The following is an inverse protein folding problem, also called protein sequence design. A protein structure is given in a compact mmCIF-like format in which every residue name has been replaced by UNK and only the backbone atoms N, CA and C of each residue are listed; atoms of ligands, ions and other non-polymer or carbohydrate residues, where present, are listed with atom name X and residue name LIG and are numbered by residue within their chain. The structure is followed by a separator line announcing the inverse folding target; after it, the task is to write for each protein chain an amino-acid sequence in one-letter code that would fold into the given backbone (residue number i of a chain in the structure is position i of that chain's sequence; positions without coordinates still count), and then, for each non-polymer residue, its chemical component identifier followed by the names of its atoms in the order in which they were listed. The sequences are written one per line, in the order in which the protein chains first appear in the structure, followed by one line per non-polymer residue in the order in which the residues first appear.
data_IF_771111415197
#
_entry.id   IF_771111415197
#
_cell.length_a   1.000
_cell.length_b   1.000
_cell.length_c   1.000
_cell.angle_alpha   90.00
_cell.angle_beta   90.00
_cell.angle_gamma   90.00
#
_symmetry.space_group_name_H-M   'P 1'
#
loop_
_entity.id
_entity.type
_entity.pdbx_description
1 polymer ?
#
# COMPACT_ATOMS: atom_id res chain seq x y z
N UNK A 1 32.30 -9.66 -21.96
CA UNK A 1 32.12 -8.55 -21.13
C UNK A 1 30.52 -8.62 -21.36
N UNK A 2 29.89 -9.21 -19.87
CA UNK A 2 28.11 -9.03 -19.86
C UNK A 2 28.29 -7.46 -19.68
N UNK A 3 27.60 -6.53 -20.45
CA UNK A 3 27.05 -5.34 -20.15
C UNK A 3 26.36 -4.91 -18.46
N UNK A 4 26.48 -4.61 -17.66
CA UNK A 4 26.09 -3.97 -16.79
C UNK A 4 24.99 -3.45 -17.20
N UNK A 5 23.24 -3.68 -17.18
CA UNK A 5 22.53 -3.69 -17.82
C UNK A 5 22.33 -2.81 -16.47
N UNK A 6 22.24 -1.14 -15.94
CA UNK A 6 21.71 -0.70 -14.94
C UNK A 6 20.59 -1.03 -14.43
N UNK A 7 20.24 -1.59 -13.04
CA UNK A 7 18.99 -2.05 -12.75
C UNK A 7 18.73 -0.29 -12.69
N UNK A 8 17.14 -0.85 -12.58
CA UNK A 8 16.34 0.70 -13.36
C UNK A 8 15.39 0.48 -12.30
N UNK A 9 14.87 1.65 -11.89
CA UNK A 9 13.67 1.44 -10.96
C UNK A 9 12.33 1.22 -11.74
N UNK A 10 11.91 0.14 -11.36
CA UNK A 10 10.42 -0.57 -12.05
C UNK A 10 9.41 0.01 -11.47
N UNK A 11 8.23 0.84 -12.16
CA UNK A 11 7.20 1.35 -11.67
C UNK A 11 6.18 0.52 -12.33
N UNK A 12 5.43 0.17 -11.36
CA UNK A 12 3.78 -0.44 -11.71
C UNK A 12 2.82 0.04 -11.19
N UNK A 13 1.54 -0.01 -12.03
CA UNK A 13 0.17 0.09 -11.43
C UNK A 13 -0.41 -1.24 -11.49
N UNK A 14 -1.06 -1.05 -9.93
CA UNK A 14 -1.75 -2.24 -9.69
C UNK A 14 -2.75 -2.52 -11.14
N UNK A 15 -3.02 -4.11 -10.95
CA UNK A 15 -4.02 -4.49 -12.12
C UNK A 15 -5.67 -4.47 -11.97
N UNK A 16 -5.90 -4.09 -12.82
CA UNK A 16 -7.36 -3.68 -12.44
C UNK A 16 -8.12 -2.62 -12.29
N UNK A 17 -9.35 -2.33 -12.15
CA UNK A 17 -9.99 -1.35 -11.70
C UNK A 17 -9.17 -0.48 -11.05
N UNK A 18 -8.92 -0.40 -9.71
CA UNK A 18 -8.10 0.49 -9.08
C UNK A 18 -7.14 0.75 -9.68
N UNK A 19 -6.30 0.28 -10.48
CA UNK A 19 -5.01 0.58 -10.81
C UNK A 19 -5.79 1.95 -12.15
N UNK A 20 -6.59 0.72 -12.90
CA UNK A 20 -7.23 1.70 -14.38
C UNK A 20 -7.77 3.26 -13.77
N UNK A 21 -8.23 3.11 -12.57
CA UNK A 21 -8.32 4.49 -11.88
C UNK A 21 -7.33 5.99 -11.32
N UNK A 22 -6.35 4.73 -11.19
CA UNK A 22 -4.99 5.31 -10.58
C UNK A 22 -4.26 5.97 -11.86
N UNK A 23 -4.29 5.19 -12.98
CA UNK A 23 -3.41 5.40 -13.88
C UNK A 23 -3.40 6.83 -14.86
N UNK A 24 -4.26 7.64 -14.36
CA UNK A 24 -4.13 9.09 -15.88
C UNK A 24 -3.60 9.55 -14.41
N UNK A 25 -3.34 9.92 -13.60
CA UNK A 25 -2.30 10.46 -12.65
C UNK A 25 -0.92 10.34 -12.80
N UNK A 26 -0.15 11.60 -12.67
CA UNK A 26 1.87 11.26 -12.76
C UNK A 26 2.60 10.59 -11.63
N UNK A 27 1.96 9.71 -10.94
CA UNK A 27 2.42 8.86 -10.28
C UNK A 27 1.95 6.84 -10.65
N UNK A 28 2.70 6.07 -9.80
CA UNK A 28 2.73 4.81 -9.75
C UNK A 28 2.03 4.50 -8.45
N UNK A 29 1.68 2.98 -8.34
CA UNK A 29 0.70 2.57 -7.47
C UNK A 29 2.11 1.65 -6.51
N UNK A 30 3.54 1.31 -7.11
CA UNK A 30 4.45 0.84 -6.82
C UNK A 30 5.55 1.24 -7.20
N UNK A 31 6.32 1.47 -6.85
CA UNK A 31 8.81 1.81 -7.41
C UNK A 31 8.78 0.12 -6.86
N UNK A 32 9.55 -0.84 -7.40
CA UNK A 32 10.32 -1.97 -6.87
C UNK A 32 11.96 -1.15 -7.42
N UNK A 33 12.66 -1.00 -6.46
CA UNK A 33 14.06 -0.38 -6.40
C UNK A 33 14.75 -1.46 -6.60
N UNK A 34 15.75 -1.61 -7.37
CA UNK A 34 17.16 -2.98 -6.83
C UNK A 34 17.72 -1.97 -6.14
N UNK A 35 18.25 -2.86 -5.22
CA UNK A 35 19.64 -2.75 -4.30
C UNK A 35 20.82 -3.81 -4.45
N UNK A 36 20.51 -4.73 -5.00
CA UNK A 36 21.74 -5.91 -5.16
C UNK A 36 20.42 -6.62 -6.89
N UNK A 37 21.28 -7.62 -6.67
CA UNK A 37 20.87 -8.81 -7.77
C UNK A 37 19.70 -9.62 -7.13
N UNK A 38 19.87 -9.75 -6.36
CA UNK A 38 18.69 -10.67 -5.07
C UNK A 38 17.78 -9.60 -3.84
N UNK A 39 18.08 -8.49 -3.84
CA UNK A 39 17.15 -7.67 -3.01
C UNK A 39 16.48 -6.28 -3.77
N UNK A 40 15.52 -6.43 -3.55
CA UNK A 40 14.85 -5.25 -3.81
C UNK A 40 13.81 -4.38 -2.80
N UNK A 41 13.51 -3.16 -2.79
CA UNK A 41 13.20 -2.68 -2.00
C UNK A 41 11.68 -1.96 -3.05
N UNK A 42 10.74 -2.03 -1.80
CA UNK A 42 9.19 -2.15 -2.97
C UNK A 42 8.39 -0.88 -2.18
N UNK A 43 8.40 0.34 -2.99
CA UNK A 43 7.55 1.61 -2.28
C UNK A 43 5.99 1.50 -2.43
N UNK A 44 4.94 1.88 -1.99
CA UNK A 44 3.45 1.72 -2.28
C UNK A 44 3.31 3.54 -2.46
N UNK A 45 2.87 3.87 -3.31
CA UNK A 45 1.68 5.08 -3.20
C UNK A 45 0.96 5.11 -2.17
N UNK A 46 0.06 6.54 -1.71
CA UNK A 46 -0.70 6.49 -1.01
C UNK A 46 -2.59 5.70 -1.40
N UNK A 47 -2.61 4.50 -0.28
CA UNK A 47 -3.78 4.20 -0.76
C UNK A 47 -5.24 4.58 0.25
N UNK A 48 -6.65 4.67 -0.42
CA UNK A 48 -7.76 5.04 0.02
C UNK A 48 -8.27 3.45 0.56
N UNK A 49 -9.88 3.62 0.92
CA UNK A 49 -10.38 2.57 0.78
C UNK A 49 -11.05 2.32 -0.49
N UNK A 50 -10.44 1.63 -1.36
CA UNK A 50 -11.26 1.22 -2.86
C UNK A 50 -11.24 0.02 -2.80
N UNK A 51 -12.34 -0.29 -3.71
CA UNK A 51 -13.02 -1.85 -3.96
C UNK A 51 -11.79 -2.02 -5.14
N UNK A 52 -11.39 -3.54 -5.05
CA UNK A 52 -10.58 -3.68 -6.21
C UNK A 52 -11.22 -4.07 -7.10
N UNK A 53 -12.46 -4.47 -6.52
CA UNK A 53 -13.41 -5.33 -7.97
C UNK A 53 -14.10 -4.36 -8.96
N UNK A 54 -14.54 -3.05 -8.56
CA UNK A 54 -15.10 -1.88 -9.46
C UNK A 54 -13.79 -0.42 -9.26
N UNK A 55 -13.83 -0.30 -8.45
CA UNK A 55 -12.48 0.97 -8.26
C UNK A 55 -13.65 1.75 -7.91
N UNK A 56 -14.78 1.40 -6.72
CA UNK A 56 -15.49 2.08 -5.74
C UNK A 56 -15.25 2.52 -4.70
N UNK A 57 -15.50 3.59 -4.22
CA UNK A 57 -15.01 3.83 -2.56
C UNK A 57 -15.40 3.55 -1.40
N UNK A 58 -15.29 2.52 -0.34
CA UNK A 58 -15.24 2.25 0.21
C UNK A 58 -15.26 2.70 1.97
N UNK A 59 -16.07 2.91 1.83
CA UNK A 59 -16.89 4.13 4.19
C UNK A 59 -17.55 3.73 3.97
N UNK A 60 -18.60 2.64 3.75
CA UNK A 60 -20.33 2.10 4.51
C UNK A 60 -19.44 1.61 6.34
N UNK A 61 -18.06 1.46 6.76
CA UNK A 61 -17.58 1.58 8.30
C UNK A 61 -16.55 1.73 8.64
N UNK A 62 -15.70 2.15 9.24
CA UNK A 62 -14.15 2.10 9.18
C UNK A 62 -13.50 0.94 9.30
N UNK A 63 -13.98 -0.26 9.67
CA UNK A 63 -13.29 -1.64 9.48
C UNK A 63 -13.32 -1.76 8.24
N UNK A 64 -14.57 -1.26 6.99
CA UNK A 64 -14.63 -1.73 5.83
C UNK A 64 -13.41 -1.17 5.22
N UNK A 65 -13.63 0.01 5.64
CA UNK A 65 -12.51 1.27 4.50
C UNK A 65 -11.20 0.83 5.01
N UNK A 66 -10.87 0.03 6.32
CA UNK A 66 -9.59 -0.41 6.17
C UNK A 66 -9.09 -1.78 5.52
N UNK A 67 -10.33 -2.60 5.84
CA UNK A 67 -9.89 -3.68 4.95
C UNK A 67 -9.60 -3.36 3.56
N UNK A 68 -10.42 -2.56 3.10
CA UNK A 68 -9.84 -2.36 1.64
C UNK A 68 -9.06 -1.31 1.20
N UNK A 69 -8.39 -0.78 2.37
CA UNK A 69 -6.87 -0.24 2.22
C UNK A 69 -5.91 -1.17 2.14
N UNK A 70 -5.94 -2.07 3.59
CA UNK A 70 -4.89 -3.25 3.51
C UNK A 70 -5.14 -4.29 2.12
N UNK A 71 -6.06 -4.34 1.22
CA UNK A 71 -6.65 -5.34 0.35
C UNK A 71 -5.75 -4.26 -0.74
N UNK A 72 -5.46 -3.48 -0.85
CA UNK A 72 -5.05 -2.65 -2.15
C UNK A 72 -3.58 -2.54 -1.93
N UNK A 73 -3.16 -2.68 -0.51
CA UNK A 73 -1.72 -2.40 -0.71
C UNK A 73 -0.52 -3.79 -0.96
N UNK A 74 -1.60 -4.78 0.04
CA UNK A 74 -1.00 -5.94 -0.15
C UNK A 74 -1.30 -6.67 -1.39
N UNK A 75 -2.03 -6.35 -2.67
CA UNK A 75 -2.60 -6.43 -4.10
C UNK A 75 -1.42 -5.89 -4.75
N UNK A 76 -0.76 -4.68 -4.39
CA UNK A 76 -0.19 -3.78 -5.08
C UNK A 76 1.54 -4.30 -4.67
N UNK A 77 2.00 -4.88 -3.30
CA UNK A 77 3.25 -5.35 -3.03
C UNK A 77 3.17 -6.48 -4.15
N UNK A 78 1.52 -7.70 -3.75
CA UNK A 78 2.02 -8.93 -4.18
C UNK A 78 2.84 -8.93 -5.91
N UNK A 79 2.05 -8.23 -6.63
CA UNK A 79 2.29 -7.64 -8.00
C UNK A 79 3.35 -7.00 -8.15
N UNK A 80 3.92 -6.04 -7.10
CA UNK A 80 5.61 -5.76 -7.57
C UNK A 80 6.58 -6.92 -6.98
N UNK A 81 5.85 -7.85 -6.50
CA UNK A 81 6.26 -9.36 -6.49
C UNK A 81 6.82 -9.70 -5.28
N UNK A 82 6.75 -9.05 -4.07
CA UNK A 82 6.60 -9.59 -2.55
C UNK A 82 5.42 -10.36 -2.14
N UNK A 83 5.50 -11.51 -2.31
CA UNK A 83 4.68 -12.79 -2.60
C UNK A 83 3.98 -12.82 -1.58
N UNK A 84 4.19 -12.86 -0.21
CA UNK A 84 3.95 -13.02 1.14
C UNK A 84 2.86 -11.48 1.51
N UNK A 85 2.97 -10.32 0.32
CA UNK A 85 2.24 -9.11 0.39
C UNK A 85 2.81 -8.30 1.79
N UNK A 86 1.64 -8.31 2.37
CA UNK A 86 2.24 -6.98 3.12
C UNK A 86 3.15 -7.76 4.78
N UNK A 87 2.87 -8.82 4.46
CA UNK A 87 3.77 -9.64 5.33
C UNK A 87 5.31 -9.49 5.08
N UNK A 88 5.94 -8.87 3.74
CA UNK A 88 7.07 -8.36 3.73
C UNK A 88 7.78 -6.97 3.86
N UNK A 89 6.01 -6.26 4.56
CA UNK A 89 5.98 -4.38 4.71
C UNK A 89 6.87 -5.14 6.19
N UNK A 90 7.83 -3.83 6.11
CA UNK A 90 8.41 -3.27 7.03
C UNK A 90 8.30 -1.97 7.37
N UNK A 91 7.73 -1.07 7.06
CA UNK A 91 7.36 0.01 7.19
C UNK A 91 5.83 0.96 6.83
N UNK A 92 4.93 1.39 7.48
CA UNK A 92 4.08 1.97 7.26
C UNK A 92 3.94 3.57 7.85
N UNK A 93 3.08 4.14 6.75
CA UNK A 93 2.69 6.00 7.09
C UNK A 93 1.44 5.90 6.98
N UNK A 94 0.85 6.47 8.22
CA UNK A 94 -0.71 6.30 7.59
C UNK A 94 -0.98 7.94 8.26
N UNK A 95 -2.32 8.66 7.27
CA UNK A 95 -2.48 9.64 7.72
C UNK A 95 -4.30 9.63 7.67
N UNK A 96 -4.58 9.39 9.03
CA UNK A 96 -5.97 9.81 9.58
C UNK A 96 -6.62 10.78 9.51
N UNK A 97 -7.83 10.74 9.10
CA UNK A 97 -8.55 12.78 9.85
C UNK A 97 -9.53 12.18 10.86
N UNK A 98 -9.27 11.37 11.79
CA UNK A 98 -9.64 11.49 13.03
C UNK A 98 -8.42 10.01 14.02
N UNK A 99 -8.30 10.71 15.53
CA UNK A 99 -7.67 9.42 16.33
C UNK A 99 -8.27 8.74 16.49
N UNK A 100 -9.49 8.70 16.50
CA UNK A 100 -10.72 7.33 16.59
C UNK A 100 -10.63 6.24 16.04
N UNK A 101 -9.71 6.41 14.81
CA UNK A 101 -10.27 5.44 13.77
C UNK A 101 -8.38 4.69 13.97
N UNK A 102 -7.95 4.83 15.00
CA UNK A 102 -6.26 4.39 15.23
C UNK A 102 -6.31 3.21 15.71
N UNK A 103 -7.54 2.79 16.63
CA UNK A 103 -7.87 1.74 16.93
C UNK A 103 -8.15 0.35 16.14
N UNK A 104 -8.70 1.01 15.43
CA UNK A 104 -10.00 0.19 14.58
C UNK A 104 -8.62 -0.39 13.58
N UNK A 105 -8.12 0.50 12.96
CA UNK A 105 -6.85 0.55 11.39
C UNK A 105 -5.87 -0.92 12.28
N UNK A 106 -5.50 -0.48 13.47
CA UNK A 106 -4.52 -1.33 14.19
C UNK A 106 -5.24 -2.70 14.44
N UNK A 107 -6.66 -2.87 14.62
CA UNK A 107 -6.81 -3.96 14.87
C UNK A 107 -7.42 -5.22 13.85
N UNK A 108 -7.84 -3.57 12.63
CA UNK A 108 -7.84 -4.96 11.68
C UNK A 108 -6.29 -5.52 10.67
N UNK A 109 -5.33 -4.70 11.08
CA UNK A 109 -4.00 -5.45 10.91
C UNK A 109 -3.82 -6.62 11.45
N UNK A 110 -3.62 -6.36 12.94
CA UNK A 110 -3.51 -7.54 13.56
C UNK A 110 -3.90 -8.72 13.51
N UNK A 111 -5.68 -8.67 12.94
CA UNK A 111 -5.90 -9.71 12.68
C UNK A 111 -6.05 -10.32 11.41
N UNK A 112 -5.45 -9.43 10.36
CA UNK A 112 -4.69 -10.19 9.23
C UNK A 112 -3.89 -10.92 9.05
N UNK A 113 -3.00 -9.76 9.49
CA UNK A 113 -1.49 -9.95 9.84
C UNK A 113 -0.75 -11.05 11.33
N UNK A 114 -1.30 -11.83 11.54
CA UNK A 114 -0.95 -12.16 13.03
C UNK A 114 0.16 -12.41 13.21
N UNK A 115 1.27 -11.97 14.17
CA UNK A 115 2.41 -11.53 14.80
C UNK A 115 3.47 -10.48 13.57
N UNK A 116 2.93 -10.06 12.95
CA UNK A 116 3.62 -9.24 11.89
C UNK A 116 3.49 -7.69 13.05
N UNK A 117 4.80 -6.93 12.88
CA UNK A 117 5.46 -5.96 13.64
C UNK A 117 5.79 -4.94 12.74
N UNK A 118 5.83 -4.35 11.66
CA UNK A 118 6.26 -3.30 10.95
C UNK A 118 6.38 -2.14 11.53
N UNK A 119 7.38 -1.24 11.48
CA UNK A 119 7.20 0.26 11.91
C UNK A 119 6.57 1.05 11.32
N UNK A 120 6.06 1.70 12.14
CA UNK A 120 4.43 2.54 12.17
C UNK A 120 5.05 4.07 12.36
N UNK A 121 4.34 4.96 11.42
CA UNK A 121 4.07 6.30 11.16
C UNK A 121 2.37 6.48 11.79
N UNK A 122 1.85 6.96 12.32
CA UNK A 122 0.62 8.00 12.33
C UNK A 122 0.63 9.20 12.40
N UNK A 123 -0.19 10.24 11.57
CA UNK A 123 -0.37 11.22 11.25
C UNK A 123 -1.56 11.96 11.28
N UNK A 124 -2.71 12.70 12.30
CA UNK A 124 -3.77 12.85 12.15
C UNK A 124 -3.52 14.25 11.21
N UNK A 125 -4.11 13.91 10.06
CA UNK A 125 -4.60 15.20 8.95
C UNK A 125 -5.98 16.00 8.71
N UNK A 126 -5.78 17.01 8.45
CA UNK A 126 -7.25 17.73 8.37
C UNK A 126 -8.24 17.19 7.38
N UNK A 127 -7.81 16.44 6.64
CA UNK A 127 -8.60 15.98 5.37
C UNK A 127 -7.56 14.97 4.51
N UNK A 128 -8.32 14.27 3.61
CA UNK A 128 -7.37 13.30 2.35
C UNK A 128 -8.57 14.16 1.21
N UNK A 129 -6.83 13.59 -0.09
CA UNK A 129 -7.83 14.67 -0.83
C UNK A 129 -9.41 13.83 -2.06
N UNK A 130 -9.52 12.51 -1.11
CA UNK A 130 -10.83 12.26 -1.31
C UNK A 130 -11.77 12.60 -0.01
N UNK A 131 -12.69 13.54 -0.03
CA UNK A 131 -13.45 13.83 1.14
C UNK A 131 -14.36 12.91 2.32
N UNK A 132 -14.94 11.42 1.45
CA UNK A 132 -15.02 10.53 2.37
C UNK A 132 -14.29 9.83 2.90
N UNK A 133 -12.91 9.56 2.42
CA UNK A 133 -12.21 8.91 2.96
C UNK A 133 -11.63 9.38 4.64
N UNK A 134 -11.71 8.27 5.02
CA UNK A 134 -10.99 8.69 6.69
C UNK A 134 -9.69 8.42 6.76
N UNK A 135 -9.04 7.78 5.60
CA UNK A 135 -7.56 7.65 6.07
C UNK A 135 -6.67 6.94 4.54
N UNK A 136 -5.47 7.72 4.60
CA UNK A 136 -4.88 7.06 3.35
C UNK A 136 -3.24 6.43 3.90
N UNK A 137 -3.13 5.39 3.60
CA UNK A 137 -2.10 4.58 4.26
C UNK A 137 -1.00 4.48 2.99
N UNK A 138 0.31 4.21 2.95
CA UNK A 138 1.28 3.75 2.50
C UNK A 138 1.82 2.96 3.31
N UNK A 139 3.60 1.88 2.68
CA UNK A 139 3.84 1.10 3.27
C UNK A 139 5.14 0.71 1.79
N UNK A 140 6.01 0.48 2.58
CA UNK A 140 7.49 0.34 2.01
C UNK A 140 7.54 -1.31 2.47
N UNK A 141 7.83 -1.95 1.62
CA UNK A 141 8.44 -3.61 1.59
C UNK A 141 9.46 -4.21 1.23
N UNK A 142 10.53 -5.47 1.73
CA UNK A 142 11.48 -5.46 1.65
C UNK A 142 11.57 -7.39 0.58
N UNK A 143 12.33 -7.29 -0.25
CA UNK A 143 12.26 -8.75 -1.08
C UNK A 143 13.21 -9.12 -1.02
N UNK A 144 14.13 -10.72 -0.42
CA UNK A 144 15.19 -11.60 -0.56
C UNK A 144 14.57 -12.21 -1.46
N UNK A 145 15.78 -12.71 -2.50
CA UNK A 145 15.75 -13.75 -3.95
C UNK A 145 16.76 -14.94 -3.40
#
# INVERSE_FOLDING_TARGET
MASSQSETIDYQYLPGPVGDLLRPAPYSTTARIPISPSTFLIVTTGHIGLSLDDGSIITTTVETEFNAIFDCLDTALKHAGAKDGLFNAYRFTAYLTSAEYEGTMQAVFRSRWPGHAPTWTNVIVKSINVPEARAEINCEAAIFH
#
